data_IF_958333859242
#
_entry.id   IF_958333859242
#
_cell.length_a   1.000
_cell.length_b   1.000
_cell.length_c   1.000
_cell.angle_alpha   90.00
_cell.angle_beta   90.00
_cell.angle_gamma   90.00
#
_symmetry.space_group_name_H-M   'P 1'
#
loop_
_entity.id
_entity.type
_entity.pdbx_description
1 polymer ?
#
# COMPACT_ATOMS: atom_id res chain seq x y z
N UNK A 1 6.39 11.72 1.23
CA UNK A 1 7.49 10.85 1.62
C UNK A 1 7.10 10.83 3.61
N UNK A 2 7.59 12.00 4.00
CA UNK A 2 7.58 12.26 5.12
C UNK A 2 6.54 11.88 6.39
N UNK A 3 5.10 12.57 5.75
CA UNK A 3 3.75 11.77 6.32
C UNK A 3 3.34 10.69 6.32
N UNK A 4 3.99 9.80 5.38
CA UNK A 4 3.10 8.48 4.50
C UNK A 4 3.98 7.79 5.94
N UNK A 5 5.52 8.06 6.16
CA UNK A 5 6.55 7.21 7.13
C UNK A 5 5.66 6.97 8.49
N UNK A 6 5.36 8.86 8.48
CA UNK A 6 5.01 8.48 9.92
C UNK A 6 3.33 7.99 10.50
N UNK A 7 2.94 8.08 9.25
CA UNK A 7 1.60 7.08 9.18
C UNK A 7 1.71 5.47 9.25
N UNK A 8 3.06 5.13 8.62
CA UNK A 8 3.11 3.67 8.88
C UNK A 8 3.77 3.68 10.21
N UNK A 9 3.96 4.17 11.15
CA UNK A 9 4.59 4.10 12.47
C UNK A 9 3.21 4.32 13.45
N UNK A 10 1.95 5.05 12.73
CA UNK A 10 1.46 5.13 13.53
C UNK A 10 0.50 4.30 13.10
N UNK A 11 0.80 2.96 12.28
CA UNK A 11 0.04 1.81 11.59
C UNK A 11 0.24 0.77 12.74
N UNK A 12 1.90 1.11 13.38
CA UNK A 12 2.35 0.40 14.26
C UNK A 12 3.42 -0.50 13.45
N UNK A 13 3.83 -0.13 12.29
CA UNK A 13 4.96 -0.41 11.89
C UNK A 13 6.22 0.00 12.51
N UNK A 14 7.21 -0.54 12.92
CA UNK A 14 8.43 -0.70 13.43
C UNK A 14 9.74 -0.76 12.76
N UNK A 15 11.05 -0.17 13.24
CA UNK A 15 12.61 -0.71 12.79
C UNK A 15 12.44 -2.29 12.76
N UNK A 16 12.57 -2.53 11.24
CA UNK A 16 12.86 -4.22 11.30
C UNK A 16 11.64 -5.05 10.66
N UNK A 17 10.49 -4.40 10.57
CA UNK A 17 9.42 -4.68 10.16
C UNK A 17 9.36 -4.99 8.63
N UNK A 18 8.89 -5.95 7.59
CA UNK A 18 8.89 -5.54 6.67
C UNK A 18 7.15 -5.49 6.08
N UNK A 19 7.34 -4.59 4.79
CA UNK A 19 6.40 -4.24 4.17
C UNK A 19 6.40 -4.52 2.76
N UNK A 20 5.38 -5.10 2.51
CA UNK A 20 5.04 -5.15 0.69
C UNK A 20 4.69 -4.41 0.19
N UNK A 21 5.13 -4.17 -1.31
CA UNK A 21 4.83 -2.91 -1.59
C UNK A 21 4.79 -4.26 -3.55
N UNK A 22 3.08 -4.26 -3.61
CA UNK A 22 3.15 -4.39 -5.30
C UNK A 22 2.08 -2.92 -5.74
N UNK A 23 2.71 -2.57 -6.48
CA UNK A 23 2.12 -1.45 -7.29
C UNK A 23 3.30 -1.25 -8.57
N UNK A 24 3.01 -1.04 -9.86
CA UNK A 24 3.08 -0.36 -10.80
C UNK A 24 4.30 0.83 -10.89
N UNK A 25 5.13 0.86 -11.54
CA UNK A 25 5.85 2.55 -11.80
C UNK A 25 5.11 3.92 -11.45
N UNK A 26 5.25 4.01 -10.16
CA UNK A 26 4.02 5.21 -9.62
C UNK A 26 4.81 6.06 -8.79
N UNK A 27 5.07 7.07 -8.36
CA UNK A 27 5.04 7.90 -7.57
C UNK A 27 4.58 7.37 -5.83
N UNK A 28 3.77 6.47 -6.16
CA UNK A 28 3.49 6.17 -5.01
C UNK A 28 3.96 4.93 -4.77
N UNK A 29 4.71 4.09 -5.39
CA UNK A 29 5.86 3.40 -5.12
C UNK A 29 6.93 3.87 -4.83
N UNK A 30 7.50 4.35 -4.94
CA UNK A 30 8.96 5.47 -4.57
C UNK A 30 7.88 6.04 -3.38
N UNK A 31 7.10 7.15 -2.85
CA UNK A 31 6.74 7.46 -1.11
C UNK A 31 6.80 6.31 -0.28
N UNK A 32 6.33 4.88 -0.70
CA UNK A 32 6.23 3.93 -0.23
C UNK A 32 7.60 3.16 0.14
N UNK A 33 8.78 2.68 -0.90
CA UNK A 33 9.87 2.46 -0.67
C UNK A 33 10.48 3.35 0.03
N UNK A 34 10.34 4.53 0.39
CA UNK A 34 11.69 5.67 0.71
C UNK A 34 10.47 5.68 2.30
N UNK A 35 9.89 5.94 2.50
CA UNK A 35 9.09 5.51 3.91
C UNK A 35 9.15 4.69 4.54
N UNK A 36 9.44 3.75 3.98
CA UNK A 36 9.50 2.44 4.97
C UNK A 36 10.95 2.26 4.79
N UNK A 37 11.81 2.64 4.18
CA UNK A 37 13.39 2.83 4.68
C UNK A 37 13.56 3.95 5.72
N UNK A 38 13.09 5.12 5.82
CA UNK A 38 12.86 6.36 6.36
C UNK A 38 12.22 5.83 7.71
N UNK A 39 11.90 4.94 8.39
CA UNK A 39 11.28 4.44 9.59
C UNK A 39 12.21 2.78 9.68
N UNK A 40 13.36 2.40 8.88
CA UNK A 40 14.31 1.87 9.43
C UNK A 40 13.43 0.57 9.43
N UNK A 41 12.32 0.32 8.44
CA UNK A 41 11.57 -1.12 8.37
C UNK A 41 12.21 -1.47 6.58
N UNK A 42 11.80 -2.71 6.64
CA UNK A 42 12.15 -3.30 5.16
C UNK A 42 11.60 -3.33 3.78
N UNK A 43 11.64 -2.62 2.50
CA UNK A 43 11.04 -2.81 1.65
C UNK A 43 10.30 -4.66 1.00
N UNK A 44 9.24 -5.18 0.76
CA UNK A 44 9.21 -6.39 0.07
C UNK A 44 8.83 -6.16 -1.05
N UNK A 45 9.65 -5.75 -2.35
CA UNK A 45 9.39 -5.95 -3.48
C UNK A 45 7.75 -6.54 -4.47
N UNK A 46 6.75 -6.54 -4.60
CA UNK A 46 6.35 -7.63 -5.36
C UNK A 46 5.89 -7.23 -6.55
N UNK A 47 5.89 -8.31 -7.49
CA UNK A 47 5.94 -7.81 -8.60
C UNK A 47 3.83 -7.77 -9.04
N UNK A 48 3.28 -6.84 -9.59
CA UNK A 48 2.30 -6.43 -9.73
C UNK A 48 1.59 -7.96 -11.08
N UNK A 49 2.44 -8.48 -11.37
CA UNK A 49 2.03 -9.61 -12.18
C UNK A 49 2.14 -10.72 -11.75
N UNK A 50 2.20 -11.25 -9.76
CA UNK A 50 2.10 -12.27 -9.79
C UNK A 50 0.97 -12.92 -9.14
N UNK A 51 0.41 -13.82 -9.22
CA UNK A 51 -0.89 -14.33 -8.85
C UNK A 51 -1.28 -14.83 -7.83
N UNK A 52 -2.23 -14.88 -6.80
CA UNK A 52 -2.07 -15.20 -5.31
C UNK A 52 -1.51 -15.93 -5.00
N UNK A 53 -1.31 -17.44 -4.97
CA UNK A 53 -0.17 -18.07 -5.13
C UNK A 53 1.14 -17.43 -4.33
N UNK A 54 1.25 -17.25 -5.19
CA UNK A 54 2.62 -16.34 -5.51
C UNK A 54 2.72 -15.31 -4.47
N UNK A 55 2.08 -14.37 -4.33
CA UNK A 55 2.01 -13.05 -3.37
C UNK A 55 1.88 -13.86 -1.79
N UNK A 56 0.62 -14.78 -1.84
CA UNK A 56 0.60 -15.87 -0.43
C UNK A 56 1.94 -16.42 0.04
N UNK A 57 2.93 -16.79 -0.62
CA UNK A 57 4.57 -17.89 -0.42
C UNK A 57 5.38 -16.43 0.06
N UNK A 58 5.04 -15.09 -1.00
CA UNK A 58 6.20 -14.01 -0.72
C UNK A 58 6.07 -13.45 1.05
N UNK A 59 4.68 -13.19 0.98
CA UNK A 59 4.05 -12.88 2.27
C UNK A 59 4.14 -13.68 3.54
N UNK A 60 4.20 -15.20 3.73
CA UNK A 60 4.57 -16.06 4.64
C UNK A 60 5.78 -16.22 4.71
N UNK A 61 6.70 -16.04 3.85
CA UNK A 61 7.97 -16.34 3.41
C UNK A 61 8.84 -15.38 4.23
N UNK A 62 8.54 -13.67 3.66
CA UNK A 62 9.08 -12.82 4.11
C UNK A 62 8.83 -12.44 5.40
N UNK A 63 7.23 -13.20 5.93
CA UNK A 63 6.87 -12.59 7.33
C UNK A 63 6.56 -11.34 7.43
N UNK A 64 5.80 -10.55 6.14
CA UNK A 64 5.36 -9.47 6.44
C UNK A 64 3.94 -9.02 6.72
N UNK A 65 3.45 -8.40 7.60
CA UNK A 65 2.42 -7.76 8.19
C UNK A 65 1.28 -6.52 7.49
N UNK A 66 2.45 -5.88 6.57
CA UNK A 66 2.15 -4.32 5.74
C UNK A 66 2.22 -5.18 4.84
N UNK A 67 0.91 -4.28 4.02
CA UNK A 67 0.95 -4.79 2.21
C UNK A 67 0.41 -3.52 1.58
N UNK A 68 0.81 -2.37 1.17
CA UNK A 68 1.10 -1.53 0.02
C UNK A 68 0.42 -1.81 -1.48
N UNK A 69 -0.83 -2.02 -1.93
CA UNK A 69 -1.34 -2.31 -2.93
C UNK A 69 -1.84 -1.65 -4.20
N UNK A 70 -2.24 -1.99 -5.08
CA UNK A 70 -2.64 -0.95 -6.23
C UNK A 70 -4.15 -1.38 -6.22
N UNK A 71 -5.46 -0.63 -6.50
CA UNK A 71 -6.58 -0.88 -5.91
C UNK A 71 -7.35 -1.99 -6.72
N UNK A 72 -6.97 -1.85 -8.28
CA UNK A 72 -6.85 -2.80 -9.52
C UNK A 72 -6.46 -4.20 -8.83
N UNK A 73 -5.41 -4.32 -7.94
CA UNK A 73 -4.95 -5.59 -7.34
C UNK A 73 -5.58 -6.14 -6.20
N UNK A 74 -6.26 -5.15 -5.45
CA UNK A 74 -6.90 -5.21 -4.29
C UNK A 74 -7.31 -6.94 -3.67
N UNK A 75 -8.16 -7.32 -4.91
CA UNK A 75 -8.89 -8.51 -4.79
C UNK A 75 -8.00 -9.52 -4.86
N UNK A 76 -6.70 -9.97 -5.05
CA UNK A 76 -5.51 -10.39 -4.75
C UNK A 76 -4.77 -10.70 -3.76
N UNK A 77 -5.01 -9.50 -3.32
CA UNK A 77 -3.87 -9.59 -1.31
C UNK A 77 -5.63 -10.13 -0.67
N UNK A 78 -6.75 -9.13 -0.97
CA UNK A 78 -7.84 -9.88 -0.11
C UNK A 78 -7.74 -11.30 -0.19
N UNK A 79 -7.68 -11.96 -1.31
CA UNK A 79 -8.07 -13.37 -1.36
C UNK A 79 -7.03 -14.37 -0.60
N UNK A 80 -6.16 -14.01 -0.02
CA UNK A 80 -4.78 -14.40 0.70
C UNK A 80 -4.96 -13.92 1.69
N UNK A 81 -5.83 -12.90 2.74
CA UNK A 81 -5.61 -12.47 4.27
C UNK A 81 -5.71 -14.05 5.06
N UNK A 82 -6.72 -14.19 4.58
CA UNK A 82 -6.90 -15.73 5.44
C UNK A 82 -6.10 -16.79 5.58
N UNK A 83 -4.76 -16.64 4.90
CA UNK A 83 -3.66 -17.73 4.65
C UNK A 83 -2.47 -17.18 5.30
N UNK A 84 -2.47 -15.95 5.12
CA UNK A 84 -1.77 -15.23 5.53
C UNK A 84 -1.06 -14.31 6.85
N UNK A 85 0.14 -13.93 7.65
CA UNK A 85 0.14 -12.72 8.75
C UNK A 85 -0.61 -11.19 8.84
N UNK A 86 -0.63 -11.23 7.25
CA UNK A 86 -1.08 -9.77 7.15
C UNK A 86 -2.14 -9.67 7.75
N UNK A 87 -1.83 -7.95 8.60
CA UNK A 87 -2.54 -6.82 9.51
C UNK A 87 -2.85 -5.86 8.76
N UNK A 88 -2.03 -5.36 7.78
CA UNK A 88 -2.54 -3.62 7.39
C UNK A 88 -2.34 -3.85 5.97
N UNK A 89 -3.86 -3.36 5.12
CA UNK A 89 -3.74 -3.12 3.58
C UNK A 89 -3.43 -1.75 3.80
N UNK A 90 -2.69 -1.04 2.96
CA UNK A 90 -3.11 -0.11 2.16
C UNK A 90 -3.43 0.07 0.78
N UNK A 91 -4.82 0.75 0.27
CA UNK A 91 -4.51 0.34 -1.13
C UNK A 91 -4.26 1.94 -1.74
N UNK A 92 -3.71 2.06 -2.85
CA UNK A 92 -3.80 3.12 -3.55
C UNK A 92 -4.75 2.93 -4.92
N UNK A 93 -5.01 3.92 -5.97
CA UNK A 93 -5.39 4.20 -6.57
C UNK A 93 -4.38 5.52 -7.86
N UNK A 94 -4.48 4.75 -8.97
CA UNK A 94 -3.76 5.33 -9.72
C UNK A 94 -3.85 6.79 -9.86
N UNK A 95 -5.05 7.29 -9.90
CA UNK A 95 -5.51 8.40 -10.40
C UNK A 95 -4.86 9.70 -9.43
N UNK A 96 -4.66 9.36 -8.21
CA UNK A 96 -4.23 10.54 -6.99
C UNK A 96 -3.56 11.43 -7.33
N UNK A 97 -2.24 11.06 -8.36
CA UNK A 97 -1.72 11.90 -8.70
C UNK A 97 -1.60 12.32 -9.94
N UNK A 98 -2.61 12.18 -10.59
CA UNK A 98 -2.94 12.72 -12.06
C UNK A 98 -3.30 14.19 -11.68
N UNK A 99 -2.84 15.56 -12.77
CA UNK A 99 -3.51 16.41 -12.93
C UNK A 99 -5.15 16.36 -13.85
N UNK A 100 -6.19 17.42 -12.92
CA UNK A 100 -7.06 17.73 -12.98
C UNK A 100 -7.77 16.71 -13.86
N UNK A 101 -7.78 17.46 -14.94
CA UNK A 101 -8.45 17.28 -16.35
C UNK A 101 -8.82 15.49 -16.31
N UNK A 102 -7.37 15.30 -16.02
CA UNK A 102 -7.23 13.58 -16.82
C UNK A 102 -7.87 12.72 -15.26
N UNK A 103 -7.65 12.80 -14.33
CA UNK A 103 -8.05 12.65 -13.02
C UNK A 103 -9.84 12.83 -13.41
N UNK A 104 -10.26 13.39 -13.78
CA UNK A 104 -12.00 13.64 -13.96
C UNK A 104 -12.25 12.75 -15.17
N UNK A 105 -11.52 12.56 -16.16
CA UNK A 105 -11.44 12.08 -17.37
C UNK A 105 -11.44 10.18 -17.11
N UNK A 106 -10.23 10.26 -16.00
CA UNK A 106 -9.95 8.49 -15.77
C UNK A 106 -11.11 7.88 -15.07
N UNK A 107 -11.94 8.70 -13.83
CA UNK A 107 -13.07 8.88 -13.08
C UNK A 107 -14.32 8.57 -14.28
N UNK A 108 -14.31 8.88 -14.98
CA UNK A 108 -15.70 8.81 -15.84
C UNK A 108 -15.25 7.61 -16.50
N UNK A 109 -14.25 7.21 -17.15
CA UNK A 109 -14.30 6.07 -18.51
C UNK A 109 -13.86 5.44 -18.07
N UNK A 110 -12.87 4.90 -17.08
CA UNK A 110 -11.71 3.74 -16.89
C UNK A 110 -11.78 3.39 -15.92
N UNK A 111 -12.41 4.11 -14.60
CA UNK A 111 -12.24 3.56 -13.17
C UNK A 111 -12.88 2.01 -12.93
N UNK A 112 -14.29 1.93 -13.82
CA UNK A 112 -15.13 1.19 -13.48
C UNK A 112 -14.45 -0.69 -14.23
N UNK A 113 -13.84 -0.15 -15.75
CA UNK A 113 -13.51 -1.00 -16.87
C UNK A 113 -12.19 -1.91 -15.74
N UNK A 114 -11.40 -0.64 -15.36
CA UNK A 114 -10.32 -0.91 -15.08
C UNK A 114 -9.60 -1.56 -13.66
N UNK A 115 -10.75 -2.05 -13.26
CA UNK A 115 -11.18 -2.63 -11.55
C UNK A 115 -10.64 -1.48 -10.62
N UNK A 116 -10.81 -0.20 -10.69
CA UNK A 116 -10.01 0.36 -9.81
C UNK A 116 -11.06 1.22 -8.56
N UNK A 117 -12.45 0.89 -9.23
CA UNK A 117 -13.54 1.47 -8.34
C UNK A 117 -13.54 -0.45 -7.10
N UNK A 118 -13.07 -0.35 -5.94
CA UNK A 118 -12.73 -1.35 -5.03
C UNK A 118 -13.28 -0.51 -3.87
N UNK A 119 -14.10 -1.31 -3.20
CA UNK A 119 -14.69 -1.06 -2.04
C UNK A 119 -14.36 -1.46 -0.78
N UNK A 120 -13.23 -1.02 0.23
CA UNK A 120 -12.91 -1.28 1.28
C UNK A 120 -13.45 -1.16 2.26
N UNK A 121 -14.90 -0.45 2.29
CA UNK A 121 -15.17 -0.27 3.69
C UNK A 121 -16.12 -1.21 4.63
N UNK A 122 -16.05 -2.49 4.22
CA UNK A 122 -16.33 -3.53 4.85
C UNK A 122 -15.06 -4.39 5.51
N UNK A 123 -13.94 -4.22 4.57
CA UNK A 123 -12.63 -4.89 5.20
C UNK A 123 -11.77 -4.21 6.59
N UNK A 124 -12.02 -5.02 7.59
CA UNK A 124 -11.34 -4.96 8.73
C UNK A 124 -9.64 -4.54 8.87
N UNK A 125 -8.68 -3.82 9.01
CA UNK A 125 -7.47 -2.86 9.09
C UNK A 125 -7.23 -2.76 7.39
N UNK A 126 -8.03 -2.61 6.45
CA UNK A 126 -7.57 -1.84 4.55
C UNK A 126 -8.06 -0.35 5.48
N UNK A 127 -6.93 0.12 4.64
CA UNK A 127 -7.18 2.02 4.63
C UNK A 127 -6.69 2.69 3.33
N UNK A 128 -7.20 3.48 2.77
CA UNK A 128 -6.51 3.97 2.00
C UNK A 128 -5.18 5.07 2.00
N UNK A 129 -4.52 4.67 0.94
CA UNK A 129 -3.16 5.39 0.79
C UNK A 129 -3.34 7.08 1.48
N UNK A 130 -4.10 7.96 0.85
CA UNK A 130 -4.37 9.06 0.89
C UNK A 130 -4.75 9.39 2.21
N UNK A 131 -5.54 8.46 3.11
CA UNK A 131 -5.83 8.26 4.63
C UNK A 131 -4.52 8.73 5.68
N UNK A 132 -3.95 7.46 4.98
CA UNK A 132 -2.74 7.38 6.20
C UNK A 132 -2.10 8.46 6.01
N UNK A 133 -1.74 9.64 4.73
CA UNK A 133 -0.88 10.45 4.78
C UNK A 133 -1.87 11.70 5.41
N UNK A 134 -2.92 12.13 4.97
CA UNK A 134 -3.67 13.21 5.88
C UNK A 134 -3.95 12.50 6.99
N UNK A 135 -3.80 11.92 8.05
CA UNK A 135 -4.07 11.38 9.42
C UNK A 135 -2.99 11.50 10.05
N UNK A 136 -1.69 11.34 8.97
CA UNK A 136 -0.16 11.70 9.65
C UNK A 136 0.30 12.80 9.90
N UNK A 137 1.21 13.08 11.16
CA UNK A 137 1.98 14.34 11.26
C UNK A 137 3.14 14.64 10.59
N UNK A 138 3.44 15.32 10.05
CA UNK A 138 4.27 15.93 8.87
C UNK A 138 5.49 15.05 9.03
N UNK A 139 6.10 14.79 10.19
CA UNK A 139 7.08 13.95 10.27
C UNK A 139 7.06 12.51 10.86
N UNK A 140 7.93 11.69 10.76
CA UNK A 140 7.88 10.61 11.47
C UNK A 140 8.98 10.62 12.57
N UNK A 141 8.95 9.98 14.03
CA UNK A 141 9.74 9.98 14.90
C UNK A 141 11.32 9.53 14.19
N UNK A 142 12.19 9.92 14.80
CA UNK A 142 13.05 10.07 14.62
C UNK A 142 13.41 8.22 14.83
N UNK A 143 14.34 7.37 14.14
CA UNK A 143 14.54 6.23 14.24
C UNK A 143 16.17 6.11 14.67
N UNK A 144 16.69 5.45 15.26
CA UNK A 144 17.98 5.12 15.87
C UNK A 144 18.57 4.46 14.77
N UNK A 145 20.02 4.97 14.45
CA UNK A 145 19.94 4.06 13.16
C UNK A 145 21.21 3.14 13.32
#
# INVERSE_FOLDING_TARGET
>A
MNRFAAGLQRMGVKKGDRVAIMLPNCPQFIIAAYATWRIGGIVVCCNPLYVAREVEHLVNDSGTETFVVMSSLYERVKSIRANTGLKRVIVTNIKEYFPGLLKFLFTLAKEKKEGHRVDISGDADTTWFQDVIRGAPAQPTPVEI
#
